data_IF_813736095696
#
_entry.id   IF_813736095696
#
_cell.length_a   1.000
_cell.length_b   1.000
_cell.length_c   1.000
_cell.angle_alpha   90.00
_cell.angle_beta   90.00
_cell.angle_gamma   90.00
#
_symmetry.space_group_name_H-M   'P 1'
#
loop_
_entity.id
_entity.type
_entity.pdbx_description
1 polymer ?
#
# COMPACT_ATOMS: atom_id res chain seq x y z
N UNK A 1 26.55 1.39 6.19
CA UNK A 1 26.13 1.48 5.60
C UNK A 1 24.96 3.15 5.17
N UNK A 2 24.72 3.86 4.79
CA UNK A 2 24.10 4.70 4.69
C UNK A 2 22.84 4.48 4.17
N UNK A 3 21.79 4.62 4.38
CA UNK A 3 20.49 4.72 4.03
C UNK A 3 19.94 6.19 3.88
N UNK A 4 19.46 6.86 3.13
CA UNK A 4 18.59 8.18 2.99
C UNK A 4 17.44 8.22 2.48
N UNK A 5 16.18 7.76 3.78
CA UNK A 5 15.08 8.12 3.39
C UNK A 5 13.88 8.89 3.29
N UNK A 6 13.67 9.70 2.51
CA UNK A 6 12.21 10.55 2.46
C UNK A 6 11.73 10.25 3.17
N UNK A 7 10.75 11.23 3.82
CA UNK A 7 9.18 11.08 4.46
C UNK A 7 9.55 10.55 5.90
N UNK A 8 10.02 11.27 6.90
CA UNK A 8 9.90 10.67 8.49
C UNK A 8 8.88 10.52 8.82
N UNK A 9 7.50 10.32 8.27
CA UNK A 9 5.95 9.93 9.18
C UNK A 9 5.99 8.70 9.31
N UNK A 10 5.04 7.53 9.77
CA UNK A 10 4.72 6.62 10.35
C UNK A 10 5.13 5.74 9.52
N UNK A 11 4.91 5.73 8.33
CA UNK A 11 5.32 4.34 7.54
C UNK A 11 7.25 4.54 7.12
N UNK A 12 7.50 5.53 7.02
CA UNK A 12 9.30 5.68 6.98
C UNK A 12 9.73 5.23 8.12
N UNK A 13 9.59 5.77 9.32
CA UNK A 13 9.73 5.15 10.64
C UNK A 13 9.23 3.59 11.18
N UNK A 14 7.73 3.71 11.31
CA UNK A 14 7.32 2.35 11.50
C UNK A 14 7.82 0.99 10.86
N UNK A 15 7.96 1.46 9.59
CA UNK A 15 8.29 0.20 8.18
C UNK A 15 9.26 0.14 8.07
N UNK A 16 10.44 0.99 6.71
CA UNK A 16 10.84 1.25 5.77
C UNK A 16 12.84 1.53 6.84
N UNK A 17 12.47 2.68 7.62
CA UNK A 17 13.62 2.76 8.79
C UNK A 17 14.10 1.24 9.57
N UNK A 18 12.39 1.34 9.90
CA UNK A 18 12.79 -0.03 10.74
C UNK A 18 13.44 -1.38 9.93
N UNK A 19 13.04 -1.63 9.06
CA UNK A 19 14.18 -2.49 8.07
C UNK A 19 15.71 -2.55 8.03
N UNK A 20 15.72 -0.96 7.91
CA UNK A 20 16.88 -0.09 7.56
C UNK A 20 17.62 -0.75 8.82
N UNK A 21 17.47 -0.09 9.64
CA UNK A 21 18.18 -0.43 11.15
C UNK A 21 18.08 -1.65 11.13
N UNK A 22 17.24 -2.62 11.08
CA UNK A 22 17.80 -3.62 11.69
C UNK A 22 18.67 -4.51 10.44
N UNK A 23 18.82 -4.40 9.53
CA UNK A 23 19.94 -4.32 8.59
C UNK A 23 21.30 -3.21 8.65
N UNK A 24 21.31 -2.62 9.63
CA UNK A 24 22.47 -1.76 10.26
C UNK A 24 22.94 -1.28 9.60
N UNK A 25 21.77 -0.22 8.93
CA UNK A 25 22.16 0.69 7.85
C UNK A 25 22.16 2.38 9.07
N UNK A 26 22.70 3.08 9.07
CA UNK A 26 22.44 4.45 9.63
C UNK A 26 21.71 5.02 8.65
N UNK A 27 20.51 5.39 9.28
CA UNK A 27 19.43 5.80 8.38
C UNK A 27 19.56 7.46 8.70
N UNK A 28 19.02 8.62 7.33
CA UNK A 28 19.30 10.04 7.28
C UNK A 28 17.71 10.03 7.28
N UNK A 29 16.57 10.74 7.39
CA UNK A 29 15.57 11.37 7.18
C UNK A 29 15.57 12.11 6.43
N UNK A 30 14.73 12.40 5.16
CA UNK A 30 14.72 13.62 4.51
C UNK A 30 13.55 14.06 4.82
N UNK A 31 12.91 15.06 5.58
CA UNK A 31 11.33 15.67 5.11
C UNK A 31 11.50 17.04 5.51
N UNK A 32 10.12 17.67 5.34
CA UNK A 32 10.03 19.38 5.95
C UNK A 32 8.97 19.18 7.45
N UNK A 33 8.94 18.63 7.96
CA UNK A 33 7.87 18.79 9.07
C UNK A 33 9.27 18.70 10.07
N UNK A 34 9.12 19.92 10.63
CA UNK A 34 10.46 20.57 11.34
C UNK A 34 10.63 20.10 13.10
N UNK A 35 9.69 20.06 13.40
CA UNK A 35 9.34 19.33 15.00
C UNK A 35 9.85 17.60 14.69
N UNK A 36 9.41 17.10 13.61
CA UNK A 36 10.18 15.85 13.67
C UNK A 36 11.48 15.57 13.13
N UNK A 37 11.87 16.73 12.35
CA UNK A 37 13.48 16.79 11.80
C UNK A 37 13.75 17.03 13.46
N UNK A 38 13.84 17.90 14.35
CA UNK A 38 14.33 18.63 15.36
C UNK A 38 14.32 17.20 16.36
N UNK A 39 13.39 16.59 16.65
CA UNK A 39 13.45 15.74 17.85
C UNK A 39 14.28 14.47 17.59
N UNK A 40 14.33 14.17 15.53
CA UNK A 40 14.98 12.95 15.62
C UNK A 40 16.73 13.24 15.69
N UNK A 41 17.07 14.49 15.30
CA UNK A 41 18.47 15.03 15.85
C UNK A 41 18.85 15.11 17.12
N UNK A 42 18.02 15.65 18.01
CA UNK A 42 18.12 15.70 19.23
C UNK A 42 18.23 13.96 20.18
N UNK A 43 17.81 13.40 19.52
CA UNK A 43 17.57 11.86 20.30
C UNK A 43 18.29 11.05 20.01
N UNK A 44 18.51 11.03 18.34
CA UNK A 44 19.38 9.83 17.24
C UNK A 44 18.47 9.03 17.70
N UNK A 45 17.19 8.53 18.03
CA UNK A 45 16.61 7.28 17.98
C UNK A 45 15.14 7.18 18.41
N UNK A 46 14.44 6.42 18.39
CA UNK A 46 12.84 6.65 18.29
C UNK A 46 12.60 5.10 18.63
N UNK A 47 10.81 4.81 18.98
CA UNK A 47 10.50 3.25 19.41
C UNK A 47 9.29 3.21 18.66
N UNK A 48 9.77 1.78 17.61
CA UNK A 48 8.41 1.17 17.05
C UNK A 48 7.73 0.00 18.04
N UNK A 49 6.67 0.39 17.90
CA UNK A 49 5.98 -0.97 19.48
C UNK A 49 4.59 -1.79 18.47
N UNK A 50 5.10 -2.84 18.01
CA UNK A 50 4.30 -4.17 17.89
C UNK A 50 3.04 -3.74 18.36
N UNK A 51 1.73 -3.60 17.65
CA UNK A 51 0.48 -3.81 18.14
C UNK A 51 -0.39 -4.95 18.15
N UNK A 52 0.47 -5.62 19.15
CA UNK A 52 -0.35 -7.13 19.23
C UNK A 52 -0.12 -7.33 20.64
N UNK A 53 -0.72 -8.09 21.40
CA UNK A 53 -0.85 -8.53 22.57
C UNK A 53 0.16 -8.29 23.34
N UNK A 54 1.39 -8.09 22.61
CA UNK A 54 3.07 -8.42 23.35
C UNK A 54 3.35 -7.26 23.83
N UNK A 55 2.89 -6.06 23.21
CA UNK A 55 3.51 -4.73 22.56
C UNK A 55 4.96 -4.70 23.03
N UNK A 56 5.11 -5.50 22.24
CA UNK A 56 7.03 -5.79 22.29
C UNK A 56 7.59 -3.96 22.07
N UNK A 57 8.12 -3.57 22.50
CA UNK A 57 9.32 -2.13 21.97
C UNK A 57 10.21 -2.78 21.14
N UNK A 58 10.63 -2.03 20.42
CA UNK A 58 12.16 -2.03 19.78
C UNK A 58 12.94 -0.04 19.31
N UNK A 59 13.67 -0.02 19.85
CA UNK A 59 14.25 1.12 20.14
C UNK A 59 14.97 1.04 18.86
N UNK A 60 14.91 1.42 17.51
CA UNK A 60 15.58 2.44 16.81
C UNK A 60 16.86 3.45 16.23
N UNK A 61 17.85 3.32 16.47
CA UNK A 61 18.94 3.92 17.07
C UNK A 61 19.80 4.26 15.37
N UNK A 62 21.11 5.01 15.60
CA UNK A 62 21.86 5.46 14.55
C UNK A 62 21.05 6.43 13.53
N UNK A 63 19.70 6.82 14.14
CA UNK A 63 19.20 7.75 12.85
C UNK A 63 19.45 9.27 12.91
N UNK A 64 19.29 9.80 11.89
CA UNK A 64 19.40 11.84 12.10
C UNK A 64 18.31 11.99 11.09
N UNK A 65 18.16 13.42 10.74
CA UNK A 65 17.12 14.02 10.20
C UNK A 65 17.43 15.54 9.24
N UNK A 66 17.71 15.58 7.94
CA UNK A 66 17.41 16.70 7.12
C UNK A 66 16.22 17.57 7.06
N UNK A 67 15.93 18.68 7.55
CA UNK A 67 14.72 19.17 6.66
C UNK A 67 15.35 19.88 5.40
N UNK A 68 14.58 19.12 4.25
CA UNK A 68 15.02 19.77 3.32
C UNK A 68 14.57 21.15 2.35
N UNK A 69 13.67 21.65 3.16
CA UNK A 69 12.90 23.09 2.98
C UNK A 69 13.71 24.15 3.56
N UNK A 70 14.52 24.17 4.40
CA UNK A 70 15.21 24.22 5.26
C UNK A 70 17.09 24.44 4.99
N UNK A 71 17.20 23.07 4.41
CA UNK A 71 18.65 22.61 4.43
C UNK A 71 18.84 21.55 2.93
N UNK A 72 18.60 22.41 2.12
CA UNK A 72 18.37 21.29 0.86
C UNK A 72 19.58 21.32 0.01
N UNK A 73 20.86 21.72 0.02
CA UNK A 73 22.12 21.10 -0.26
C UNK A 73 22.24 20.35 0.79
N UNK A 74 21.99 20.09 2.19
CA UNK A 74 22.85 19.13 3.12
C UNK A 74 22.05 17.74 2.85
N UNK A 75 20.89 18.16 2.09
CA UNK A 75 20.11 16.85 1.65
C UNK A 75 20.39 15.77 0.32
N UNK A 76 20.62 17.34 -0.57
CA UNK A 76 21.77 16.64 -2.00
C UNK A 76 22.94 15.96 -1.79
N UNK A 77 23.95 16.51 -0.12
CA UNK A 77 24.71 15.46 -0.29
C UNK A 77 24.74 14.52 0.85
N UNK A 78 23.83 14.35 1.55
CA UNK A 78 23.30 12.75 2.05
C UNK A 78 22.99 12.11 0.80
N UNK A 79 22.22 12.26 0.05
CA UNK A 79 22.00 11.24 -1.21
C UNK A 79 23.47 11.01 -1.90
N UNK A 80 24.25 11.87 -2.09
CA UNK A 80 25.42 11.83 -2.50
C UNK A 80 26.06 10.68 -2.20
N UNK A 81 26.27 10.57 -0.67
CA UNK A 81 27.24 9.55 -0.32
C UNK A 81 26.14 8.30 0.25
N UNK A 82 24.95 8.74 -0.08
CA UNK A 82 24.21 7.18 0.26
C UNK A 82 24.77 5.87 -0.58
N UNK A 83 24.35 4.43 0.45
CA UNK A 83 24.65 3.37 0.15
C UNK A 83 23.03 2.61 -0.48
N UNK A 84 21.75 3.61 -0.29
CA UNK A 84 20.71 3.04 -0.70
C UNK A 84 19.70 4.51 -0.39
N UNK A 85 18.87 4.94 -1.10
CA UNK A 85 17.90 6.02 -1.04
C UNK A 85 16.68 5.26 -1.01
N UNK A 86 15.14 5.56 -0.31
CA UNK A 86 13.99 5.11 -0.29
C UNK A 86 13.20 6.10 -0.19
N UNK A 87 12.13 6.06 -0.08
CA UNK A 87 10.81 6.87 -0.22
C UNK A 87 9.75 6.76 0.50
N UNK A 88 9.09 7.08 1.18
CA UNK A 88 7.29 6.68 1.86
C UNK A 88 6.94 8.47 2.08
N UNK A 89 6.64 8.60 0.85
CA UNK A 89 6.34 10.59 1.09
C UNK A 89 4.94 10.64 0.48
N UNK A 90 4.32 9.51 0.03
CA UNK A 90 2.77 9.90 -0.68
C UNK A 90 3.43 9.93 -2.55
N UNK A 91 2.38 8.98 -3.27
CA UNK A 91 2.56 9.36 -4.99
C UNK A 91 2.36 10.65 -5.44
N UNK A 92 1.58 11.96 -4.89
CA UNK A 92 1.68 13.42 -5.57
C UNK A 92 3.14 14.18 -4.76
N UNK A 93 3.84 13.49 -3.60
CA UNK A 93 4.92 13.95 -3.05
C UNK A 93 6.26 13.21 -4.16
N UNK A 94 6.29 12.18 -4.61
CA UNK A 94 7.52 11.97 -4.99
C UNK A 94 8.05 13.41 -6.54
N UNK A 95 7.23 13.92 -7.10
CA UNK A 95 7.66 15.00 -8.23
C UNK A 95 8.66 16.20 -6.99
N UNK A 96 8.04 16.68 -5.85
CA UNK A 96 9.05 17.42 -5.20
C UNK A 96 9.91 16.86 -4.68
N UNK A 97 10.26 15.49 -4.44
CA UNK A 97 12.40 14.82 -3.84
C UNK A 97 12.99 14.92 -5.24
N UNK A 98 11.87 14.52 -6.37
CA UNK A 98 12.58 14.09 -7.46
C UNK A 98 14.16 15.16 -8.04
N UNK A 99 14.20 16.59 -7.60
CA UNK A 99 14.93 17.69 -7.66
C UNK A 99 16.01 17.85 -6.58
N UNK A 100 15.82 17.36 -5.85
CA UNK A 100 16.98 16.99 -4.48
C UNK A 100 18.25 15.86 -4.78
N UNK A 101 16.94 14.51 -5.57
CA UNK A 101 17.49 13.08 -5.85
C UNK A 101 18.20 13.12 -7.06
N UNK A 102 18.00 14.10 -7.98
CA UNK A 102 19.04 14.75 -9.11
C UNK A 102 20.21 15.74 -8.66
N UNK A 103 20.32 16.52 -7.91
CA UNK A 103 21.35 16.92 -7.50
C UNK A 103 22.61 16.22 -6.75
N UNK A 104 21.76 15.13 -5.80
CA UNK A 104 22.54 14.21 -5.48
C UNK A 104 23.30 13.21 -6.13
N UNK A 105 22.12 12.75 -7.58
CA UNK A 105 22.86 12.18 -8.57
C UNK A 105 23.92 12.58 -9.31
N UNK A 106 24.09 13.81 -9.58
CA UNK A 106 25.07 14.69 -10.37
C UNK A 106 26.28 14.81 -9.15
N UNK A 107 26.26 15.19 -7.98
CA UNK A 107 27.35 15.45 -6.90
C UNK A 107 27.83 14.11 -6.79
N UNK A 108 27.09 12.71 -6.80
CA UNK A 108 27.50 11.25 -6.81
C UNK A 108 28.10 11.11 -8.09
N UNK A 109 27.93 11.71 -9.20
CA UNK A 109 28.52 11.15 -10.58
C UNK A 109 29.85 11.38 -10.64
N UNK A 110 29.98 12.75 -10.21
CA UNK A 110 31.10 13.04 -9.99
C UNK A 110 32.42 13.36 -9.26
N UNK A 111 31.55 12.43 -8.27
CA UNK A 111 32.81 11.86 -6.85
C UNK A 111 33.03 10.29 -7.25
N UNK A 112 32.18 9.71 -7.49
CA UNK A 112 32.32 7.82 -8.03
C UNK A 112 31.40 7.01 -8.66
N UNK A 113 31.86 6.46 -9.36
CA UNK A 113 31.71 5.42 -10.50
C UNK A 113 30.33 4.49 -9.76
N UNK A 114 30.29 4.73 -8.40
CA UNK A 114 29.71 3.70 -7.85
C UNK A 114 28.05 3.29 -8.14
N UNK A 115 27.35 2.42 -8.26
CA UNK A 115 25.99 2.32 -8.75
C UNK A 115 25.33 2.68 -7.22
N UNK A 116 23.84 3.46 -7.57
CA UNK A 116 23.18 3.47 -6.77
C UNK A 116 21.76 3.72 -6.86
N UNK A 117 20.78 2.23 -5.71
CA UNK A 117 19.53 2.44 -6.14
C UNK A 117 18.27 3.26 -4.90
N UNK A 118 17.62 3.39 -6.08
CA UNK A 118 16.36 4.40 -5.39
C UNK A 118 14.90 3.92 -5.15
N UNK A 119 14.49 3.63 -4.30
CA UNK A 119 13.39 2.72 -4.15
C UNK A 119 11.91 3.26 -3.61
N UNK A 120 11.29 3.92 -4.34
CA UNK A 120 9.78 4.79 -3.96
C UNK A 120 9.21 2.90 -2.69
N UNK A 121 8.57 3.40 -1.73
CA UNK A 121 8.09 2.74 -1.28
C UNK A 121 6.93 2.54 -0.94
N UNK A 122 5.98 3.24 -1.79
CA UNK A 122 4.65 3.95 -2.04
C UNK A 122 3.31 2.64 -1.94
N UNK A 123 2.24 3.57 -1.94
CA UNK A 123 0.85 2.57 -2.39
C UNK A 123 0.21 2.72 -3.20
N UNK A 124 1.20 2.70 -4.01
CA UNK A 124 1.21 2.91 -5.55
C UNK A 124 1.59 1.74 -6.45
N UNK A 125 1.48 1.47 -7.94
CA UNK A 125 2.19 0.80 -8.90
C UNK A 125 2.90 1.71 -9.25
N UNK A 126 3.81 1.35 -9.79
CA UNK A 126 5.50 1.81 -10.51
C UNK A 126 6.02 3.30 -9.72
N UNK A 127 5.78 3.03 -8.32
CA UNK A 127 6.32 4.36 -7.44
C UNK A 127 7.96 4.89 -7.60
N UNK A 128 8.42 4.20 -8.02
CA UNK A 128 9.47 4.14 -8.46
C UNK A 128 10.14 4.62 -9.63
N UNK A 129 9.48 4.02 -10.86
CA UNK A 129 9.10 3.81 -12.47
C UNK A 129 9.06 5.79 -12.48
N UNK A 130 7.64 6.01 -11.88
CA UNK A 130 7.50 7.64 -11.57
C UNK A 130 8.57 8.47 -11.38
N UNK A 131 9.04 8.34 -9.83
CA UNK A 131 9.90 8.92 -9.77
C UNK A 131 11.25 8.56 -10.66
N UNK A 132 11.73 7.81 -11.15
CA UNK A 132 12.51 7.31 -12.23
C UNK A 132 12.64 9.31 -13.62
N UNK A 133 11.14 8.68 -14.08
CA UNK A 133 10.49 10.07 -14.76
C UNK A 133 10.80 11.35 -14.36
N UNK A 134 10.56 11.68 -13.04
CA UNK A 134 10.70 12.96 -12.04
C UNK A 134 11.75 13.48 -12.23
N UNK A 135 12.99 12.54 -12.02
CA UNK A 135 14.25 12.90 -11.94
C UNK A 135 15.09 12.72 -12.82
N UNK A 136 14.72 11.65 -14.00
CA UNK A 136 15.16 12.21 -15.61
C UNK A 136 15.03 13.48 -16.40
N UNK A 137 13.44 13.75 -16.15
CA UNK A 137 13.04 15.11 -16.62
C UNK A 137 14.26 15.98 -15.97
N UNK A 138 15.22 15.97 -15.14
CA UNK A 138 16.06 17.06 -14.44
C UNK A 138 17.49 17.11 -15.14
N UNK A 139 17.60 16.54 -16.40
CA UNK A 139 18.80 15.97 -16.79
C UNK A 139 18.62 16.33 -17.78
N UNK A 140 19.77 16.36 -18.94
CA UNK A 140 20.35 16.40 -19.97
C UNK A 140 20.40 15.10 -20.86
N UNK A 141 20.91 14.99 -22.12
CA UNK A 141 20.89 14.03 -23.03
C UNK A 141 21.75 12.88 -22.75
N UNK A 142 23.23 13.88 -22.46
CA UNK A 142 24.58 13.04 -22.04
C UNK A 142 24.00 12.67 -20.30
N UNK A 143 23.58 13.32 -19.38
CA UNK A 143 23.28 13.04 -17.71
C UNK A 143 22.24 11.61 -18.00
N UNK A 144 21.43 11.84 -18.81
CA UNK A 144 20.38 10.37 -19.12
C UNK A 144 21.16 9.29 -19.37
N UNK A 145 22.24 9.74 -20.70
CA UNK A 145 22.46 7.97 -20.92
C UNK A 145 23.60 7.73 -19.85
N UNK A 146 24.45 8.47 -19.33
CA UNK A 146 25.61 8.44 -18.38
C UNK A 146 24.83 7.59 -17.39
N UNK A 147 23.78 7.75 -16.95
CA UNK A 147 23.02 7.42 -15.36
C UNK A 147 22.11 6.66 -15.33
N UNK A 148 21.15 6.39 -16.84
CA UNK A 148 20.73 4.93 -17.19
C UNK A 148 21.16 3.26 -16.47
N UNK A 149 22.50 3.30 -16.27
CA UNK A 149 23.43 2.49 -16.47
C UNK A 149 23.78 2.23 -14.90
N UNK A 150 23.83 3.52 -14.03
CA UNK A 150 24.86 3.70 -12.85
C UNK A 150 23.65 3.86 -11.84
N UNK A 151 22.52 4.18 -11.61
CA UNK A 151 21.41 4.51 -10.99
C UNK A 151 20.19 3.95 -11.18
N UNK A 152 19.84 2.49 -10.41
CA UNK A 152 18.95 2.24 -10.15
C UNK A 152 17.56 2.71 -9.59
N UNK A 153 16.27 2.33 -10.17
CA UNK A 153 14.97 2.50 -9.84
C UNK A 153 14.22 1.39 -9.71
N UNK A 154 14.36 0.37 -8.77
CA UNK A 154 13.41 -0.50 -8.91
C UNK A 154 12.07 -0.19 -8.41
N UNK A 155 11.32 -0.83 -9.22
CA UNK A 155 9.51 -1.00 -8.06
C UNK A 155 9.64 -1.61 -6.78
N UNK A 156 8.71 -1.18 -6.28
CA UNK A 156 8.39 -1.77 -5.19
C UNK A 156 7.02 -2.42 -4.80
N UNK A 157 6.40 -3.42 -4.12
CA UNK A 157 5.24 -3.21 -3.38
C UNK A 157 5.49 -3.72 -2.11
N UNK A 158 4.74 -3.08 -1.28
CA UNK A 158 5.08 -2.46 0.40
C UNK A 158 3.38 -3.08 1.02
N UNK A 159 3.28 -3.52 2.45
CA UNK A 159 2.67 -3.82 2.69
C UNK A 159 2.70 -3.89 4.24
N UNK A 160 2.21 -2.83 4.90
CA UNK A 160 2.22 -2.86 6.63
C UNK A 160 1.09 -2.01 6.96
N UNK A 161 0.13 -2.60 7.55
CA UNK A 161 -0.91 -1.98 8.61
C UNK A 161 0.00 -1.04 9.57
N UNK A 162 -0.22 0.22 9.75
CA UNK A 162 0.24 1.59 10.55
C UNK A 162 -0.92 2.22 10.63
N UNK A 163 -1.39 2.32 11.45
CA UNK A 163 -3.04 2.97 11.89
C UNK A 163 -2.80 3.97 11.87
N UNK A 164 -3.90 5.00 11.58
CA UNK A 164 -3.66 6.11 12.68
C UNK A 164 -3.42 6.44 14.16
N UNK A 165 -2.89 7.08 14.07
CA UNK A 165 -2.52 7.25 15.91
C UNK A 165 -1.85 8.37 16.54
N UNK A 166 -2.17 8.92 17.54
CA UNK A 166 -1.38 9.51 18.50
C UNK A 166 -1.06 9.21 20.07
N UNK A 167 0.81 10.08 20.31
CA UNK A 167 1.35 8.88 20.82
C UNK A 167 1.92 10.39 21.32
N UNK A 168 2.18 9.91 23.14
CA UNK A 168 2.74 10.95 23.86
C UNK A 168 4.22 11.58 23.22
N UNK A 169 4.90 10.23 23.30
CA UNK A 169 6.16 10.03 21.92
C UNK A 169 5.75 10.51 20.70
N UNK A 170 6.21 11.76 20.30
CA UNK A 170 5.63 11.82 18.77
C UNK A 170 6.70 11.29 17.88
N UNK A 171 7.81 10.41 18.29
CA UNK A 171 8.64 9.68 17.78
C UNK A 171 8.60 8.18 17.07
N UNK A 172 7.66 7.81 18.69
CA UNK A 172 7.21 6.58 18.74
C UNK A 172 5.94 6.13 17.79
N UNK A 173 6.03 4.86 17.44
CA UNK A 173 5.35 4.50 16.28
C UNK A 173 4.48 3.02 16.54
N UNK A 174 3.32 3.02 16.54
CA UNK A 174 2.56 1.54 16.42
C UNK A 174 2.55 0.93 15.33
N UNK A 175 2.74 -0.48 14.91
CA UNK A 175 3.05 -1.18 13.85
C UNK A 175 2.16 -2.24 14.03
N UNK A 176 1.75 -2.88 12.76
CA UNK A 176 1.79 -4.40 12.99
C UNK A 176 2.35 -5.50 12.99
N UNK A 177 2.58 -6.40 13.60
CA UNK A 177 4.03 -7.37 13.30
C UNK A 177 3.89 -8.09 11.97
N UNK A 178 3.26 -8.06 11.15
CA UNK A 178 3.08 -8.45 9.48
C UNK A 178 3.76 -7.36 8.98
N UNK A 179 4.60 -7.40 8.16
CA UNK A 179 4.86 -6.64 6.85
C UNK A 179 5.44 -7.42 5.75
N UNK A 180 5.15 -6.77 4.50
CA UNK A 180 5.61 -7.49 3.25
C UNK A 180 6.57 -6.19 2.33
N UNK A 181 7.53 -6.60 1.77
CA UNK A 181 8.17 -5.90 0.78
C UNK A 181 8.73 -6.25 -0.68
N UNK A 182 8.12 -5.95 -1.33
CA UNK A 182 8.86 -7.21 -2.59
C UNK A 182 9.74 -5.81 -3.37
N UNK A 183 10.68 -6.48 -4.11
CA UNK A 183 11.37 -5.43 -5.28
C UNK A 183 11.76 -6.15 -6.42
N UNK A 184 11.46 -5.29 -7.30
CA UNK A 184 11.85 -5.95 -8.88
C UNK A 184 13.25 -5.78 -8.89
N UNK A 185 13.97 -6.78 -8.86
CA UNK A 185 15.16 -6.96 -8.81
C UNK A 185 16.30 -7.05 -10.36
N UNK A 186 14.86 -7.19 -11.07
CA UNK A 186 15.54 -6.63 -12.91
C UNK A 186 15.96 -5.21 -12.84
N UNK A 187 15.48 -4.36 -12.31
CA UNK A 187 15.83 -2.54 -12.56
C UNK A 187 16.89 -2.30 -11.62
N UNK A 188 17.25 -3.69 -10.69
CA UNK A 188 18.62 -3.36 -9.52
C UNK A 188 19.79 -2.88 -10.59
N UNK A 189 20.52 -1.60 -10.42
CA UNK A 189 21.67 -1.56 -10.79
C UNK A 189 23.09 -2.16 -9.72
N UNK A 190 23.75 -2.63 -10.24
CA UNK A 190 24.94 -3.30 -9.20
C UNK A 190 24.74 -4.36 -8.49
N UNK A 191 25.37 -3.88 -7.08
CA UNK A 191 24.67 -5.08 -6.12
C UNK A 191 23.72 -5.06 -5.46
N UNK A 192 22.60 -6.00 -5.37
CA UNK A 192 21.28 -5.86 -4.74
C UNK A 192 21.34 -5.63 -2.85
N UNK A 193 20.49 -3.91 -2.61
CA UNK A 193 20.67 -3.91 -1.37
C UNK A 193 20.67 -4.64 -0.28
N UNK A 194 21.53 -4.92 0.50
CA UNK A 194 21.49 -6.34 1.48
C UNK A 194 20.43 -5.60 2.80
N UNK A 195 19.37 -5.73 2.25
CA UNK A 195 17.95 -4.82 3.65
C UNK A 195 17.16 -6.51 3.73
N UNK A 196 17.38 -6.73 5.36
CA UNK A 196 16.34 -7.51 5.67
C UNK A 196 14.97 -7.46 5.69
N UNK A 197 14.40 -8.46 4.90
CA UNK A 197 13.01 -8.40 4.90
C UNK A 197 12.36 -8.01 3.62
N UNK A 198 13.45 -7.49 2.47
CA UNK A 198 12.84 -7.61 0.82
C UNK A 198 12.65 -8.96 0.76
N UNK A 199 12.06 -9.17 -0.36
CA UNK A 199 11.46 -10.06 -1.12
C UNK A 199 12.02 -9.79 -2.97
N UNK A 200 13.05 -9.94 -3.19
CA UNK A 200 13.56 -9.61 -4.54
C UNK A 200 12.86 -10.43 -6.03
N UNK A 201 12.05 -10.24 -6.88
CA UNK A 201 11.64 -11.00 -7.37
C UNK A 201 12.05 -10.19 -9.15
N UNK A 202 12.00 -11.49 -9.95
CA UNK A 202 11.62 -11.00 -11.47
C UNK A 202 10.57 -10.51 -12.29
N UNK A 203 9.17 -10.54 -11.41
CA UNK A 203 8.14 -9.96 -11.38
C UNK A 203 6.92 -9.53 -10.05
N UNK A 204 6.82 -8.39 -10.08
CA UNK A 204 6.00 -7.87 -8.92
C UNK A 204 3.99 -7.64 -9.18
N UNK A 205 4.19 -7.80 -10.28
CA UNK A 205 2.81 -8.11 -10.59
C UNK A 205 1.80 -9.07 -10.08
N UNK A 206 2.29 -10.34 -9.73
CA UNK A 206 1.72 -11.18 -8.59
C UNK A 206 1.85 -10.83 -7.07
N UNK A 207 2.56 -10.16 -7.07
CA UNK A 207 2.51 -9.94 -5.41
C UNK A 207 1.40 -8.28 -5.54
N UNK A 208 2.01 -7.62 -6.25
CA UNK A 208 1.04 -6.14 -6.40
C UNK A 208 -0.77 -6.89 -6.25
N UNK A 209 -1.26 -7.57 -7.05
CA UNK A 209 -2.28 -8.37 -7.19
C UNK A 209 -2.94 -9.20 -6.02
N UNK A 210 -1.67 -9.73 -5.89
CA UNK A 210 -2.33 -10.75 -4.84
C UNK A 210 -2.85 -10.04 -3.41
N UNK A 211 -1.31 -8.59 -3.05
CA UNK A 211 -1.92 -8.03 -1.99
C UNK A 211 -3.14 -7.27 -2.13
N UNK A 212 -3.63 -6.75 -3.42
CA UNK A 212 -4.76 -6.01 -3.60
C UNK A 212 -6.16 -7.24 -3.55
N UNK A 213 -6.01 -8.44 -3.96
CA UNK A 213 -6.84 -9.15 -3.96
C UNK A 213 -7.07 -10.00 -3.00
N UNK A 214 -6.16 -9.69 -1.84
CA UNK A 214 -6.53 -10.03 -0.62
C UNK A 214 -6.41 -9.83 0.23
N UNK A 215 -5.97 -8.67 0.65
CA UNK A 215 -5.32 -7.47 1.40
C UNK A 215 -6.63 -6.11 1.21
N UNK A 216 -6.67 -6.00 0.13
CA UNK A 216 -7.73 -4.69 -0.09
C UNK A 216 -8.75 -4.93 -0.24
N UNK A 217 -9.10 -6.28 -1.25
CA UNK A 217 -10.78 -6.79 -0.83
C UNK A 217 -11.01 -7.17 0.12
N UNK A 218 -10.23 -8.38 1.36
CA UNK A 218 -11.02 -8.42 2.55
C UNK A 218 -11.36 -6.81 3.77
N UNK A 219 -9.98 -6.52 3.54
CA UNK A 219 -10.75 -4.80 4.25
C UNK A 219 -11.81 -4.51 3.69
N UNK A 220 -11.86 -3.98 2.20
CA UNK A 220 -13.13 -3.26 1.62
C UNK A 220 -14.52 -4.35 2.29
N UNK A 221 -14.35 -5.96 1.68
CA UNK A 221 -15.43 -6.57 2.41
C UNK A 221 -15.75 -6.46 3.93
N UNK A 222 -15.31 -6.57 4.92
CA UNK A 222 -15.17 -6.46 6.64
C UNK A 222 -15.43 -4.53 6.73
N UNK A 223 -15.42 -3.95 5.61
CA UNK A 223 -15.87 -2.58 6.15
C UNK A 223 -17.59 -2.59 5.55
N UNK A 224 -17.90 -2.73 3.99
CA UNK A 224 -19.06 -2.58 3.35
C UNK A 224 -19.72 -3.28 4.25
N UNK A 225 -19.48 -4.55 4.29
CA UNK A 225 -20.43 -5.73 5.47
C UNK A 225 -20.58 -5.47 6.56
N UNK A 226 -19.73 -5.09 7.33
CA UNK A 226 -19.30 -4.63 8.76
C UNK A 226 -21.16 -3.30 8.99
N UNK A 227 -20.52 -2.07 7.77
CA UNK A 227 -21.48 -0.89 8.24
C UNK A 227 -22.50 -1.40 7.81
N UNK A 228 -22.75 -2.73 6.89
CA UNK A 228 -24.26 -2.60 6.61
C UNK A 228 -25.16 -3.50 7.46
N UNK A 229 -24.17 -4.09 8.23
CA UNK A 229 -24.81 -4.88 9.51
C UNK A 229 -24.75 -3.66 11.07
N UNK A 230 -24.44 -3.04 10.58
CA UNK A 230 -24.55 -1.41 11.89
C UNK A 230 -23.56 -1.88 13.20
N UNK A 231 -22.26 -2.28 12.59
CA UNK A 231 -21.10 -2.58 13.16
C UNK A 231 -20.12 -1.57 13.11
N UNK A 232 -19.76 -0.76 13.72
CA UNK A 232 -18.79 0.46 13.62
C UNK A 232 -17.39 0.03 13.09
N UNK A 233 -16.80 -0.85 13.58
CA UNK A 233 -15.42 -1.38 13.33
C UNK A 233 -15.11 -2.76 12.87
N UNK A 234 -13.82 -2.78 12.31
CA UNK A 234 -13.21 -3.87 11.41
C UNK A 234 -13.46 -5.18 12.38
N UNK A 235 -12.63 -5.02 13.46
CA UNK A 235 -12.48 -6.33 14.31
C UNK A 235 -14.08 -6.62 14.50
N UNK A 236 -14.86 -5.55 15.14
CA UNK A 236 -16.04 -6.24 15.56
C UNK A 236 -16.96 -6.70 14.16
N UNK A 237 -16.67 -6.26 13.19
CA UNK A 237 -17.40 -6.97 12.08
C UNK A 237 -16.49 -8.30 11.33
N UNK A 238 -15.24 -8.57 12.01
CA UNK A 238 -14.52 -9.94 12.17
C UNK A 238 -15.11 -10.55 13.39
N UNK A 239 -16.04 -10.53 13.93
CA UNK A 239 -16.33 -11.14 14.96
C UNK A 239 -17.85 -11.86 14.90
N UNK A 240 -18.06 -10.94 14.08
CA UNK A 240 -19.80 -11.90 13.69
C UNK A 240 -19.33 -13.29 12.43
N UNK A 241 -19.59 -13.98 13.06
CA UNK A 241 -19.76 -15.45 11.78
C UNK A 241 -19.78 -14.98 10.74
N UNK A 242 -21.00 -14.31 10.82
CA UNK A 242 -21.99 -14.69 9.11
C UNK A 242 -20.91 -13.82 7.96
N UNK A 243 -20.41 -12.41 8.58
CA UNK A 243 -19.88 -11.72 8.27
C UNK A 243 -18.31 -12.13 7.72
N UNK A 244 -17.50 -13.13 8.41
CA UNK A 244 -16.42 -13.15 8.62
C UNK A 244 -16.68 -14.61 7.19
N UNK A 245 -17.54 -15.13 7.04
CA UNK A 245 -17.31 -16.28 6.21
C UNK A 245 -17.81 -15.88 5.24
N UNK A 246 -18.65 -14.82 4.63
CA UNK A 246 -18.23 -13.92 3.43
C UNK A 246 -16.64 -13.55 3.28
N UNK A 247 -15.72 -12.79 3.68
CA UNK A 247 -14.87 -12.40 3.97
C UNK A 247 -13.73 -13.34 3.48
N UNK A 248 -14.19 -14.41 3.50
CA UNK A 248 -13.09 -15.59 3.74
C UNK A 248 -13.72 -16.34 2.29
N UNK A 249 -15.29 -16.50 2.17
CA UNK A 249 -15.38 -16.95 0.55
C UNK A 249 -15.11 -15.95 -0.76
N UNK A 250 -14.49 -13.97 -0.14
CA UNK A 250 -14.57 -13.84 -1.57
C UNK A 250 -12.80 -13.78 -1.16
N UNK A 251 -11.85 -13.72 -0.42
CA UNK A 251 -10.45 -14.38 -0.37
C UNK A 251 -10.50 -15.51 -0.99
N UNK A 252 -10.53 -16.30 -0.77
CA UNK A 252 -10.97 -18.01 -1.16
C UNK A 252 -11.25 -17.47 -2.98
N UNK A 253 -12.03 -16.92 -3.69
CA UNK A 253 -12.62 -17.01 -4.89
C UNK A 253 -11.43 -16.31 -5.37
N UNK A 254 -11.09 -14.96 -4.83
CA UNK A 254 -9.58 -14.15 -5.37
C UNK A 254 -8.55 -14.93 -5.58
N UNK A 255 -8.20 -15.48 -4.59
CA UNK A 255 -6.92 -16.79 -4.16
C UNK A 255 -7.18 -18.16 -5.31
N UNK A 256 -8.35 -18.46 -5.29
CA UNK A 256 -8.09 -19.61 -6.55
C UNK A 256 -7.87 -19.07 -8.00
N UNK A 257 -8.50 -17.76 -8.08
CA UNK A 257 -8.28 -16.79 -9.66
C UNK A 257 -6.19 -16.32 -9.49
N UNK A 258 -6.06 -16.05 -8.65
CA UNK A 258 -4.86 -15.78 -8.41
C UNK A 258 -3.83 -16.98 -8.63
N UNK A 259 -4.55 -18.01 -7.74
CA UNK A 259 -3.28 -18.98 -8.29
C UNK A 259 -3.27 -19.74 -9.22
N UNK A 260 -4.64 -19.90 -10.40
CA UNK A 260 -4.99 -20.26 -11.74
C UNK A 260 -3.85 -19.75 -12.74
N UNK A 261 -4.17 -18.02 -12.14
CA UNK A 261 -3.28 -17.02 -13.39
C UNK A 261 -1.92 -16.79 -13.22
N UNK A 262 -1.04 -17.27 -12.07
CA UNK A 262 0.01 -16.85 -11.70
C UNK A 262 1.21 -17.97 -10.87
N UNK A 263 0.22 -19.42 -10.87
CA UNK A 263 0.75 -20.40 -10.81
C UNK A 263 1.87 -20.30 -9.04
N UNK A 264 0.61 -19.66 -8.33
CA UNK A 264 1.07 -19.85 -6.76
C UNK A 264 1.06 -21.19 -6.09
N UNK A 265 1.82 -21.82 -5.34
CA UNK A 265 1.79 -22.75 -4.71
C UNK A 265 0.38 -22.78 -3.73
N UNK A 266 -0.72 -23.52 -3.86
CA UNK A 266 -1.86 -23.33 -3.07
C UNK A 266 -1.89 -23.35 -1.97
N UNK A 267 -1.06 -24.37 -1.27
CA UNK A 267 -1.05 -24.22 0.35
C UNK A 267 -0.13 -23.10 1.20
N UNK A 268 0.49 -22.43 0.27
CA UNK A 268 1.59 -21.39 0.40
C UNK A 268 0.44 -20.07 0.09
N UNK A 269 -0.54 -19.89 -0.95
CA UNK A 269 -1.81 -19.06 -1.27
C UNK A 269 -2.72 -18.81 0.50
N UNK A 270 -3.13 -20.15 0.39
CA UNK A 270 -3.92 -20.40 1.33
C UNK A 270 -3.65 -19.97 2.57
N UNK A 271 -2.21 -20.39 3.20
CA UNK A 271 -1.86 -19.45 4.04
C UNK A 271 -1.88 -18.64 4.21
N UNK A 272 -1.27 -17.32 3.49
CA UNK A 272 -1.00 -16.31 3.12
C UNK A 272 -2.21 -15.67 3.64
N UNK A 273 -3.54 -16.23 2.25
CA UNK A 273 -4.98 -15.69 2.89
C UNK A 273 -5.59 -15.38 4.22
N UNK A 274 -5.04 -16.86 4.58
CA UNK A 274 -5.85 -16.72 6.10
C UNK A 274 -4.71 -15.84 7.33
N UNK A 275 -3.15 -15.94 7.18
CA UNK A 275 -2.50 -14.88 7.54
C UNK A 275 -3.35 -13.43 7.73
N UNK A 276 -3.51 -13.50 6.13
CA UNK A 276 -3.60 -11.91 6.29
C UNK A 276 -5.54 -11.00 6.80
N UNK A 277 -5.91 -12.80 6.74
CA UNK A 277 -8.14 -12.56 7.28
C UNK A 277 -7.45 -12.38 8.69
N UNK A 278 -6.85 -12.89 9.45
CA UNK A 278 -6.67 -13.02 10.77
C UNK A 278 -5.57 -11.54 11.23
N UNK A 279 -4.89 -10.97 10.11
CA UNK A 279 -4.41 -9.44 10.38
C UNK A 279 -6.32 -8.62 10.45
N UNK A 280 -7.03 -8.91 10.26
CA UNK A 280 -8.41 -7.95 10.57
C UNK A 280 -8.86 -8.38 11.96
N UNK A 281 -8.82 -9.47 12.67
CA UNK A 281 -9.34 -9.43 13.92
C UNK A 281 -8.34 -8.94 15.32
N UNK A 282 -7.09 -8.32 14.87
CA UNK A 282 -6.19 -7.67 15.44
C UNK A 282 -7.18 -6.97 16.57
N UNK A 283 -7.21 -7.05 17.29
CA UNK A 283 -8.03 -5.46 18.50
C UNK A 283 -7.28 -4.31 19.12
N UNK A 284 -6.05 -4.80 18.70
CA UNK A 284 -4.50 -3.27 18.79
C UNK A 284 -4.90 -2.75 17.83
N UNK A 285 -5.18 -3.06 16.51
CA UNK A 285 -5.03 -2.44 15.12
C UNK A 285 -6.85 -2.39 14.57
N UNK A 286 -8.23 -1.38 15.74
CA UNK A 286 -8.83 -1.18 14.98
C UNK A 286 -9.22 -0.29 14.16
N UNK A 287 -9.95 -0.64 13.01
CA UNK A 287 -10.25 0.99 11.99
C UNK A 287 -12.12 0.85 12.23
N UNK A 288 -12.59 2.46 11.68
CA UNK A 288 -13.96 2.36 11.78
C UNK A 288 -14.18 1.96 10.45
N UNK A 289 -15.19 1.38 10.28
CA UNK A 289 -15.96 0.56 9.07
C UNK A 289 -15.82 2.03 7.79
N UNK A 290 -16.15 3.16 8.40
CA UNK A 290 -16.58 4.36 7.55
C UNK A 290 -15.01 4.89 7.09
N UNK A 291 -14.18 4.47 7.82
CA UNK A 291 -13.01 5.04 7.41
C UNK A 291 -12.15 3.89 6.39
N UNK A 292 -12.22 2.91 6.45
CA UNK A 292 -11.92 1.66 5.86
C UNK A 292 -13.06 1.63 4.03
N UNK A 293 -14.31 1.99 4.26
CA UNK A 293 -15.22 1.87 3.36
C UNK A 293 -14.97 3.14 2.68
N UNK A 294 -14.61 4.13 2.54
CA UNK A 294 -14.22 5.30 1.96
C UNK A 294 -13.84 5.35 0.59
N UNK A 295 -14.43 5.89 -0.10
CA UNK A 295 -13.99 6.05 -1.69
C UNK A 295 -14.97 5.16 -2.50
N UNK A 296 -16.15 4.88 -2.29
CA UNK A 296 -16.68 3.46 -2.58
C UNK A 296 -16.57 3.20 -4.65
N UNK A 297 -16.71 4.88 -4.96
CA UNK A 297 -16.43 4.80 -6.74
C UNK A 297 -15.23 4.51 -7.22
N UNK A 298 -14.17 4.61 -6.04
CA UNK A 298 -13.01 4.18 -6.49
C UNK A 298 -12.85 2.68 -6.43
N UNK A 299 -13.15 2.15 -5.49
CA UNK A 299 -12.92 0.66 -5.00
C UNK A 299 -13.51 0.10 -5.80
N UNK A 300 -15.28 0.62 -6.88
CA UNK A 300 -16.27 -0.26 -7.12
C UNK A 300 -15.17 -0.30 -8.54
N UNK A 301 -14.35 0.38 -8.71
CA UNK A 301 -14.14 0.49 -10.60
C UNK A 301 -13.56 -0.59 -10.86
N UNK A 302 -13.50 -0.67 -12.33
CA UNK A 302 -13.21 -2.03 -12.98
C UNK A 302 -11.95 -2.76 -12.92
N UNK A 303 -11.24 -1.87 -12.48
CA UNK A 303 -9.48 -2.10 -12.24
C UNK A 303 -9.05 -2.04 -10.40
N UNK A 304 -9.78 -2.00 -10.03
CA UNK A 304 -9.72 -2.32 -8.13
C UNK A 304 -9.71 -3.70 -7.72
N UNK A 305 -10.33 -3.57 -6.34
CA UNK A 305 -10.13 -4.47 -5.11
C UNK A 305 -11.52 -5.80 -5.12
N UNK A 306 -12.55 -5.32 -5.63
CA UNK A 306 -13.35 -6.22 -5.68
C UNK A 306 -14.19 -6.52 -7.60
N UNK A 307 -14.24 -5.33 -8.83
CA UNK A 307 -14.65 -5.81 -9.75
C UNK A 307 -14.14 -6.31 -10.46
N UNK A 308 -12.88 -6.02 -10.19
CA UNK A 308 -11.45 -6.54 -11.42
C UNK A 308 -11.32 -8.23 -10.99
N UNK A 309 -11.19 -8.74 -9.71
CA UNK A 309 -11.33 -9.93 -9.69
C UNK A 309 -12.71 -10.85 -9.36
N UNK A 310 -13.62 -9.86 -9.67
CA UNK A 310 -14.88 -11.08 -10.13
C UNK A 310 -15.12 -11.18 -11.43
N UNK A 311 -14.91 -9.91 -12.13
CA UNK A 311 -14.94 -10.23 -13.82
C UNK A 311 -13.94 -11.20 -13.95
N UNK A 312 -12.59 -11.59 -13.64
CA UNK A 312 -11.29 -12.17 -13.70
C UNK A 312 -11.74 -13.75 -13.17
N UNK A 313 -12.36 -13.53 -12.16
CA UNK A 313 -12.80 -15.13 -11.81
C UNK A 313 -13.72 -15.81 -12.92
N UNK A 314 -14.86 -14.90 -13.16
CA UNK A 314 -15.78 -15.22 -14.23
C UNK A 314 -15.35 -15.79 -15.54
N UNK A 315 -14.56 -15.08 -15.76
CA UNK A 315 -13.58 -14.91 -17.43
C UNK A 315 -12.70 -16.18 -17.35
N UNK A 316 -12.39 -16.72 -16.08
CA UNK A 316 -11.49 -17.88 -15.93
C UNK A 316 -12.24 -19.19 -15.54
N UNK A 317 -13.30 -19.09 -14.86
CA UNK A 317 -13.77 -20.35 -14.53
C UNK A 317 -15.03 -20.39 -15.24
N UNK A 318 -15.83 -19.46 -15.58
CA UNK A 318 -16.94 -19.70 -15.96
C UNK A 318 -18.52 -19.46 -14.72
N UNK A 319 -18.26 -19.64 -13.63
CA UNK A 319 -18.75 -19.17 -12.38
C UNK A 319 -18.89 -18.17 -12.20
N UNK A 320 -20.23 -17.76 -10.98
CA UNK A 320 -20.31 -16.59 -10.73
C UNK A 320 -19.73 -16.37 -9.18
N UNK A 321 -18.55 -15.25 -8.79
CA UNK A 321 -18.18 -15.59 -7.16
C UNK A 321 -19.21 -15.21 -6.42
N UNK A 322 -19.96 -15.73 -5.47
CA UNK A 322 -20.98 -15.62 -4.64
C UNK A 322 -20.60 -14.35 -3.45
N UNK A 323 -19.52 -14.64 -3.00
CA UNK A 323 -19.24 -13.99 -1.83
C UNK A 323 -18.76 -12.51 -2.52
N UNK A 324 -17.82 -12.39 -3.99
CA UNK A 324 -17.39 -11.05 -3.87
C UNK A 324 -18.46 -10.18 -4.59
N UNK A 325 -19.52 -11.22 -5.24
CA UNK A 325 -20.92 -10.06 -5.52
C UNK A 325 -21.81 -10.07 -4.42
N UNK A 326 -21.88 -10.62 -3.50
CA UNK A 326 -22.30 -10.05 -2.12
C UNK A 326 -21.49 -8.59 -1.31
N UNK A 327 -20.23 -8.78 -1.35
CA UNK A 327 -19.62 -7.57 -1.24
C UNK A 327 -19.99 -6.43 -2.44
N UNK A 328 -19.80 -6.83 -3.34
CA UNK A 328 -19.89 -5.55 -4.12
C UNK A 328 -21.78 -4.85 -4.09
N UNK A 329 -22.62 -5.87 -3.67
CA UNK A 329 -23.91 -5.66 -3.58
C UNK A 329 -23.96 -4.82 -1.77
N UNK A 330 -23.08 -5.05 -1.00
CA UNK A 330 -22.83 -4.27 -0.12
C UNK A 330 -22.26 -3.05 0.16
N UNK A 331 -21.49 -2.73 -0.48
CA UNK A 331 -20.39 -1.75 -1.80
C UNK A 331 -21.20 -0.97 -1.96
N UNK A 332 -22.17 -0.96 -2.71
CA UNK A 332 -23.23 -0.24 -3.59
C UNK A 332 -24.56 0.21 -2.40
N UNK A 333 -24.54 -0.50 -1.55
CA UNK A 333 -25.58 -0.20 -0.77
C UNK A 333 -25.09 0.68 0.99
N UNK A 334 -23.76 1.09 0.28
CA UNK A 334 -23.20 2.06 1.78
C UNK A 334 -23.62 3.66 1.45
N UNK A 335 -23.98 3.83 2.37
CA UNK A 335 -25.36 5.31 2.27
C UNK A 335 -24.36 6.44 3.24
N UNK A 336 -23.13 6.08 3.44
CA UNK A 336 -22.42 7.36 4.68
C UNK A 336 -22.69 8.50 4.19
N UNK A 337 -22.91 9.46 4.46
CA UNK A 337 -23.17 10.48 4.39
C UNK A 337 -22.41 12.17 4.21
N UNK A 338 -21.33 11.43 5.17
CA UNK A 338 -20.23 12.01 5.18
C UNK A 338 -19.11 11.91 3.51
N UNK A 339 -19.16 10.64 2.74
CA UNK A 339 -18.41 10.35 1.96
C UNK A 339 -19.14 11.15 0.56
N UNK A 340 -18.46 12.16 -0.18
CA UNK A 340 -19.23 12.37 -0.97
C UNK A 340 -19.03 11.12 -2.65
N UNK A 341 -18.55 10.54 -2.43
CA UNK A 341 -18.14 9.00 -3.01
C UNK A 341 -19.64 8.43 -2.96
N UNK A 342 -19.72 8.13 -1.85
CA UNK A 342 -21.65 7.16 -1.41
C UNK A 342 -22.16 7.96 -1.93
N UNK A 343 -22.45 9.32 -1.32
CA UNK A 343 -24.14 9.95 -1.73
C UNK A 343 -23.77 9.85 -3.16
N UNK A 344 -22.63 9.94 -4.20
CA UNK A 344 -22.64 9.97 -6.01
C UNK A 344 -23.53 8.77 -6.19
N UNK A 345 -22.63 8.04 -5.33
CA UNK A 345 -23.70 6.06 -5.11
C UNK A 345 -25.00 6.16 -5.33
N UNK A 346 -25.51 6.73 -4.35
CA UNK A 346 -26.87 6.78 -4.28
C UNK A 346 -27.59 7.90 -4.57
N UNK A 347 -27.09 8.73 -5.14
CA UNK A 347 -27.93 9.77 -5.99
C UNK A 347 -28.21 8.73 -7.29
N UNK A 348 -26.88 8.51 -8.13
CA UNK A 348 -26.79 7.32 -9.08
C UNK A 348 -27.84 6.16 -8.89
N UNK A 349 -28.33 5.32 -7.87
CA UNK A 349 -29.20 4.48 -8.28
C UNK A 349 -30.49 5.01 -7.88
N UNK A 350 -30.99 5.86 -7.05
CA UNK A 350 -31.92 7.06 -7.24
C UNK A 350 -32.70 6.85 -8.42
N UNK A 351 -32.06 7.58 -8.88
CA UNK A 351 -32.12 8.68 -10.67
C UNK A 351 -31.90 7.90 -11.95
N UNK A 352 -31.01 6.71 -11.44
CA UNK A 352 -30.99 6.03 -13.00
C UNK A 352 -31.18 4.89 -12.66
N UNK A 353 -31.25 4.23 -11.94
CA UNK A 353 -31.63 2.85 -11.53
C UNK A 353 -30.81 1.69 -11.01
N UNK A 354 -30.41 0.36 -10.57
CA UNK A 354 -29.40 0.20 -9.94
C UNK A 354 -28.45 -0.66 -10.73
N UNK A 355 -29.21 -1.24 -11.75
CA UNK A 355 -28.59 -2.08 -13.27
C UNK A 355 -27.85 -0.95 -13.95
N UNK A 356 -27.87 0.63 -13.97
CA UNK A 356 -27.30 1.79 -14.99
C UNK A 356 -26.52 2.60 -14.04
N UNK A 357 -26.49 2.26 -12.64
CA UNK A 357 -25.26 2.71 -11.82
C UNK A 357 -24.13 1.09 -11.59
N UNK A 358 -24.94 0.21 -11.55
CA UNK A 358 -23.31 -0.77 -11.49
C UNK A 358 -22.67 -0.87 -12.93
N UNK A 359 -23.56 -0.52 -13.88
CA UNK A 359 -22.42 -0.09 -15.38
C UNK A 359 -21.99 0.80 -15.17
N UNK A 360 -22.44 1.94 -14.79
CA UNK A 360 -21.33 3.27 -14.87
C UNK A 360 -20.32 3.31 -13.84
N UNK A 361 -20.24 2.80 -12.54
CA UNK A 361 -19.13 2.86 -11.89
C UNK A 361 -18.10 1.11 -11.94
N UNK A 362 -18.86 0.00 -12.42
CA UNK A 362 -17.94 -1.49 -12.47
C UNK A 362 -17.55 -1.24 -13.79
N UNK A 363 -18.45 -1.05 -14.81
CA UNK A 363 -17.92 -1.49 -16.90
C UNK A 363 -18.45 -2.99 -16.33
N UNK A 364 -19.38 -3.12 -15.52
CA UNK A 364 -19.98 -4.92 -15.77
C UNK A 364 -21.84 -4.14 -16.59
N UNK A 365 -21.17 -4.84 -17.94
CA UNK A 365 -22.93 -4.52 -18.62
C UNK A 365 -24.05 -5.01 -17.62
N UNK A 366 -24.98 -4.28 -17.81
CA UNK A 366 -26.14 -4.24 -17.05
C UNK A 366 -27.05 -5.75 -17.25
N UNK A 367 -26.97 -6.45 -18.53
CA UNK A 367 -27.39 -7.18 -19.31
C UNK A 367 -26.24 -8.71 -18.78
N UNK A 368 -25.17 -8.64 -18.12
CA UNK A 368 -24.35 -9.85 -17.86
C UNK A 368 -24.65 -10.70 -16.42
N UNK A 369 -24.59 -11.82 -16.82
CA UNK A 369 -24.84 -12.89 -15.63
C UNK A 369 -24.33 -12.23 -14.80
N UNK A 370 -23.03 -11.79 -14.33
CA UNK A 370 -22.27 -11.11 -13.37
C UNK A 370 -23.13 -9.76 -12.42
N UNK A 371 -23.74 -9.27 -13.69
CA UNK A 371 -24.69 -7.43 -13.23
C UNK A 371 -26.15 -8.34 -12.56
N UNK A 372 -26.78 -9.44 -13.18
CA UNK A 372 -27.68 -9.89 -12.38
C UNK A 372 -27.43 -10.53 -11.13
N UNK A 373 -26.49 -11.48 -10.76
CA UNK A 373 -26.08 -11.93 -9.79
C UNK A 373 -25.79 -10.59 -8.36
N UNK A 374 -25.13 -9.27 -9.01
CA UNK A 374 -24.92 -7.81 -7.89
C UNK A 374 -26.18 -7.95 -7.75
N UNK A 375 -27.49 -7.33 -8.76
CA UNK A 375 -28.70 -7.00 -8.45
C UNK A 375 -29.17 -8.03 -7.38
N UNK A 376 -29.03 -9.03 -7.55
CA UNK A 376 -29.96 -10.07 -6.58
C UNK A 376 -29.47 -10.36 -5.55
N UNK A 377 -28.25 -10.05 -5.04
CA UNK A 377 -27.38 -9.97 -4.08
C UNK A 377 -27.92 -8.57 -3.12
N UNK A 378 -27.65 -7.59 -4.11
CA UNK A 378 -28.59 -6.09 -3.29
C UNK A 378 -29.58 -5.58 -2.89
N UNK A 379 -30.55 -6.87 -3.71
CA UNK A 379 -32.41 -6.90 -3.21
C UNK A 379 -32.45 -7.79 -2.18
N UNK A 380 -31.33 -8.85 -1.88
CA UNK A 380 -31.75 -9.61 -0.83
C UNK A 380 -31.41 -8.93 0.32
N UNK A 381 -30.11 -8.80 0.28
CA UNK A 381 -29.68 -7.39 1.62
C UNK A 381 -30.08 -6.23 2.10
N UNK A 382 -31.37 -5.89 1.42
CA UNK A 382 -32.18 -4.78 1.27
C UNK A 382 -33.56 -4.78 2.05
N UNK A 383 -33.93 -6.07 2.38
CA UNK A 383 -34.87 -6.85 3.11
C UNK A 383 -34.76 -7.18 4.25
#
# INVERSE_FOLDING_TARGET
MLAVHFGAGNIGRGFIGNLLYQSGYETVFVDVNEELVSLLNERKQYTVVLADESQQEQIIKNVSAVNSSTDAEKAVEMVAKADLVTAAVGPNILPFIAGTIAEGLRKRAAASDSPLNIIACENMIGGSTLLKEKVFEKFNEEEKQQFESRFGFPDAAVDRIVPNQSNEDKLMVKVEPFYEWAVDQTKIVGTKPDVEGITYVDDLKPYIERKLFTVNTGHAAAAYLGYHAGVPTIDGAMNNPEIKEVIEGAVKETGDMLISKYGFERAAHEAYAAKIVNRFTNPYISDEVTRVGRSPIRKLGPNDRLVSPAKQYHELTGDIPASLTKVIAAALLYDYKEDPEAVTVQETIASKGLEQAIEAFTEIPAASELSKAIVSQYENMKK
#
